data_IF_832383492600
#
_entry.id   IF_832383492600
#
_cell.length_a   1.000
_cell.length_b   1.000
_cell.length_c   1.000
_cell.angle_alpha   90.00
_cell.angle_beta   90.00
_cell.angle_gamma   90.00
#
_symmetry.space_group_name_H-M   'P 1'
#
loop_
_entity.id
_entity.type
_entity.pdbx_description
1 polymer ?
#
# COMPACT_ATOMS: atom_id res chain seq x y z
N UNK A 1 7.16 -4.17 -15.89
CA UNK A 1 5.92 -5.09 -15.90
C UNK A 1 4.74 -5.10 -17.27
N UNK A 2 4.71 -6.40 -17.25
CA UNK A 2 3.20 -6.21 -18.24
C UNK A 2 1.99 -5.85 -17.21
N UNK A 3 1.25 -4.85 -17.72
CA UNK A 3 -0.25 -4.23 -17.10
C UNK A 3 -0.90 -5.58 -16.33
N UNK A 4 -1.20 -6.86 -16.86
CA UNK A 4 -1.40 -7.88 -16.18
C UNK A 4 -0.80 -8.11 -14.45
N UNK A 5 0.65 -8.11 -14.97
CA UNK A 5 1.35 -8.42 -13.98
C UNK A 5 1.33 -7.11 -12.66
N UNK A 6 1.23 -6.19 -12.84
CA UNK A 6 1.08 -4.93 -12.28
C UNK A 6 -0.24 -5.39 -11.37
N UNK A 7 -0.86 -5.62 -12.22
CA UNK A 7 -2.39 -5.73 -11.13
C UNK A 7 -2.60 -6.98 -10.72
N UNK A 8 -1.82 -7.78 -10.78
CA UNK A 8 -1.59 -9.18 -10.44
C UNK A 8 -1.02 -8.67 -8.67
N UNK A 9 -0.02 -8.20 -9.10
CA UNK A 9 0.57 -7.37 -7.65
C UNK A 9 0.38 -6.00 -6.83
N UNK A 10 -0.46 -5.38 -7.86
CA UNK A 10 -1.58 -4.48 -6.69
C UNK A 10 -2.61 -5.43 -5.55
N UNK A 11 -3.62 -6.73 -6.83
CA UNK A 11 -4.24 -7.46 -5.46
C UNK A 11 -3.51 -8.10 -4.26
N UNK A 12 -2.07 -8.71 -4.81
CA UNK A 12 -0.98 -8.95 -3.45
C UNK A 12 -0.98 -8.29 -2.72
N UNK A 13 -0.89 -7.09 -2.74
CA UNK A 13 -1.20 -5.99 -1.79
C UNK A 13 -2.18 -5.79 -0.99
N UNK A 14 -2.73 -5.51 -1.73
CA UNK A 14 -4.49 -5.38 -1.05
C UNK A 14 -4.98 -6.61 -0.14
N UNK A 15 -4.60 -7.51 -0.22
CA UNK A 15 -4.85 -8.55 0.75
C UNK A 15 -4.30 -8.57 2.28
N UNK A 16 -3.27 -7.55 2.34
CA UNK A 16 -2.88 -7.07 3.54
C UNK A 16 -3.31 -5.84 3.93
N UNK A 17 -4.07 -5.19 3.30
CA UNK A 17 -4.43 -3.63 3.34
C UNK A 17 -6.36 -3.61 3.69
N UNK A 18 -6.40 -4.67 4.52
CA UNK A 18 -8.01 -4.36 4.80
C UNK A 18 -7.88 -3.48 6.14
N UNK A 19 -9.22 -2.74 5.90
CA UNK A 19 -9.35 -1.57 6.86
C UNK A 19 -8.74 -0.36 6.43
N UNK A 20 -7.32 -0.43 5.64
CA UNK A 20 -6.72 0.89 5.33
C UNK A 20 -7.59 1.97 4.44
N UNK A 21 -8.03 3.06 4.87
CA UNK A 21 -8.73 4.22 3.98
C UNK A 21 -7.86 4.50 2.91
N UNK A 22 -8.67 5.07 2.21
CA UNK A 22 -7.52 5.49 0.58
C UNK A 22 -6.71 6.78 1.55
N UNK A 23 -7.46 7.27 2.50
CA UNK A 23 -6.91 8.69 2.76
C UNK A 23 -5.17 8.15 3.27
N UNK A 24 -4.44 7.24 3.88
CA UNK A 24 -3.60 6.63 4.69
C UNK A 24 -2.70 5.69 3.62
N UNK A 25 -3.74 5.32 2.86
CA UNK A 25 -2.72 4.59 1.54
C UNK A 25 -1.96 5.81 0.60
N UNK A 26 -3.11 6.95 -0.04
CA UNK A 26 -2.74 7.95 -0.72
C UNK A 26 -1.56 8.98 -0.15
N UNK A 27 -0.67 8.69 1.37
CA UNK A 27 0.02 9.59 1.80
C UNK A 27 1.11 8.67 1.46
N UNK A 28 0.84 7.59 1.57
CA UNK A 28 2.41 6.79 1.26
C UNK A 28 2.44 7.04 -0.51
N UNK A 29 1.62 6.83 -1.18
CA UNK A 29 1.48 7.08 -2.96
C UNK A 29 2.73 8.57 -3.33
N UNK A 30 1.78 9.03 -2.48
CA UNK A 30 2.57 11.22 -2.69
C UNK A 30 3.79 11.01 -2.36
N UNK A 31 4.28 10.40 -1.16
CA UNK A 31 5.37 10.91 -1.13
C UNK A 31 6.03 9.68 -1.73
N UNK A 32 5.59 8.63 -2.36
CA UNK A 32 6.69 7.77 -3.17
C UNK A 32 6.64 8.63 -4.43
N UNK A 33 5.38 9.00 -4.97
CA UNK A 33 6.00 9.95 -6.31
C UNK A 33 6.59 10.82 -6.15
N UNK A 34 6.94 11.85 -5.03
CA UNK A 34 7.65 13.00 -5.09
C UNK A 34 8.75 12.37 -4.89
N UNK A 35 8.91 11.69 -4.22
CA UNK A 35 10.33 11.04 -3.83
C UNK A 35 11.39 10.05 -4.58
N UNK A 36 10.59 9.44 -5.41
CA UNK A 36 10.49 8.05 -6.54
C UNK A 36 11.79 7.36 -5.83
N UNK A 37 11.62 7.31 -4.57
CA UNK A 37 12.73 5.97 -4.09
C UNK A 37 11.85 4.98 -3.08
N UNK A 38 11.92 3.76 -3.56
CA UNK A 38 10.74 3.03 -2.49
C UNK A 38 11.28 2.84 -1.09
N UNK A 39 12.70 2.85 -0.62
CA UNK A 39 13.41 2.62 0.38
C UNK A 39 12.97 4.05 1.72
N UNK A 40 12.84 4.97 0.64
CA UNK A 40 12.82 6.02 1.02
C UNK A 40 10.98 5.84 1.88
N UNK A 41 10.42 5.58 1.16
CA UNK A 41 9.26 5.79 1.47
C UNK A 41 8.83 4.63 2.48
N UNK A 42 8.83 3.49 2.28
CA UNK A 42 8.72 2.84 3.32
C UNK A 42 9.76 2.85 4.85
N UNK A 43 10.30 3.31 4.68
CA UNK A 43 11.10 4.03 5.29
C UNK A 43 10.48 4.93 6.67
N UNK A 44 9.28 6.09 5.50
CA UNK A 44 8.24 6.81 6.35
C UNK A 44 7.28 5.91 6.87
N UNK A 45 6.73 5.09 5.85
CA UNK A 45 5.60 4.10 6.54
C UNK A 45 6.45 3.87 7.95
N UNK A 46 7.31 2.84 8.10
CA UNK A 46 7.75 2.52 8.84
C UNK A 46 7.78 3.24 10.40
N UNK A 47 8.07 4.70 9.92
CA UNK A 47 8.13 5.71 11.28
C UNK A 47 6.79 5.71 11.36
N UNK A 48 5.52 6.10 10.37
CA UNK A 48 4.11 6.05 10.68
C UNK A 48 3.40 4.80 11.33
N UNK A 49 4.04 3.92 10.93
CA UNK A 49 3.50 2.54 12.13
C UNK A 49 3.60 2.45 12.92
N UNK A 50 4.82 3.27 13.88
CA UNK A 50 5.44 3.41 14.91
C UNK A 50 4.79 4.92 15.74
N UNK A 51 4.42 5.61 15.74
CA UNK A 51 4.24 6.90 15.64
C UNK A 51 2.92 7.16 17.41
N UNK A 52 3.49 7.27 17.88
CA UNK A 52 2.45 7.72 19.04
C UNK A 52 2.07 9.46 19.23
N UNK A 53 2.18 10.01 17.95
CA UNK A 53 1.31 10.95 17.68
C UNK A 53 0.06 10.77 16.82
N UNK A 54 -0.19 9.57 16.29
CA UNK A 54 -1.15 9.09 15.04
C UNK A 54 -2.31 7.92 16.43
N UNK A 55 -3.70 8.41 15.99
CA UNK A 55 -4.94 7.95 16.02
C UNK A 55 -4.77 6.68 16.59
N UNK A 56 -4.60 5.35 17.29
CA UNK A 56 -4.70 4.28 17.14
C UNK A 56 -5.03 3.80 15.53
N UNK A 57 -6.11 4.05 15.16
CA UNK A 57 -6.59 3.20 13.80
C UNK A 57 -5.83 3.84 12.55
N UNK A 58 -5.15 4.86 12.94
CA UNK A 58 -4.18 5.24 11.39
C UNK A 58 -3.00 4.74 11.85
N UNK A 59 -2.58 4.56 13.03
CA UNK A 59 -1.02 3.80 13.56
C UNK A 59 -1.22 2.27 12.67
N UNK A 60 -2.12 1.60 13.01
CA UNK A 60 -2.69 0.14 12.60
C UNK A 60 -3.22 -0.07 11.25
N UNK A 61 -3.01 1.43 10.44
CA UNK A 61 -3.19 1.04 8.50
C UNK A 61 -2.06 1.17 8.31
N UNK A 62 -0.94 2.34 8.89
CA UNK A 62 -0.20 2.72 8.55
C UNK A 62 0.88 0.96 8.66
N UNK A 63 0.55 0.22 9.85
CA UNK A 63 1.28 -0.99 10.24
C UNK A 63 0.98 -1.76 8.82
N UNK A 64 -0.19 -1.93 8.53
CA UNK A 64 -0.80 -2.99 7.43
C UNK A 64 -0.22 -2.21 6.02
N UNK A 65 0.23 -1.15 5.78
CA UNK A 65 0.93 -0.76 4.75
C UNK A 65 1.91 -1.28 4.73
N UNK A 66 2.64 -1.05 5.92
CA UNK A 66 4.13 -1.25 6.35
C UNK A 66 4.74 -3.40 6.01
N UNK A 67 3.62 -3.65 6.21
CA UNK A 67 3.89 -5.45 6.05
C UNK A 67 3.24 -6.00 5.05
N UNK A 68 2.62 -5.13 4.02
CA UNK A 68 2.56 -5.51 2.71
C UNK A 68 2.84 -5.25 2.07
N UNK A 69 4.11 -4.02 2.30
CA UNK A 69 5.14 -3.40 1.29
C UNK A 69 6.57 -4.88 1.64
N UNK A 70 6.39 -4.69 2.79
CA UNK A 70 7.82 -5.49 3.20
C UNK A 70 7.13 -7.10 2.68
N UNK A 71 5.82 -7.66 2.63
CA UNK A 71 5.95 -9.15 2.32
C UNK A 71 6.50 -9.49 0.47
N UNK A 72 6.46 -7.89 0.41
CA UNK A 72 6.61 -8.22 -1.27
C UNK A 72 7.80 -7.40 -2.06
N UNK A 73 8.76 -6.97 -0.42
CA UNK A 73 9.65 -6.11 -0.74
C UNK A 73 10.60 -6.27 -1.53
N UNK A 74 11.11 -7.33 -2.07
CA UNK A 74 12.12 -8.02 -2.73
C UNK A 74 11.62 -7.79 -4.34
N UNK A 75 10.33 -8.23 -4.82
CA UNK A 75 9.46 -7.99 -6.47
C UNK A 75 9.94 -6.32 -6.31
N UNK A 76 9.39 -5.53 -5.46
CA UNK A 76 8.58 -4.28 -5.28
C UNK A 76 10.16 -3.53 -5.30
N UNK A 77 11.44 -4.00 -5.33
CA UNK A 77 12.85 -3.31 -4.96
C UNK A 77 13.34 -3.16 -6.39
N UNK A 78 12.93 -4.35 -6.94
CA UNK A 78 13.35 -4.71 -8.49
C UNK A 78 12.94 -3.80 -9.61
N UNK A 79 11.50 -2.95 -9.38
CA UNK A 79 10.99 -2.52 -10.75
C UNK A 79 11.55 -1.11 -10.66
N UNK A 80 11.40 -0.82 -11.75
CA UNK A 80 11.16 0.62 -11.86
C UNK A 80 10.19 1.54 -11.44
N UNK A 81 10.68 2.92 -11.42
CA UNK A 81 9.46 4.22 -10.69
C UNK A 81 8.14 3.95 -11.35
N UNK A 82 7.97 4.28 -12.53
CA UNK A 82 7.04 3.70 -13.26
C UNK A 82 6.43 2.66 -12.99
N UNK A 83 6.42 1.43 -13.04
CA UNK A 83 6.23 0.43 -12.50
C UNK A 83 5.50 0.54 -11.44
N UNK A 84 6.40 0.72 -10.48
CA UNK A 84 5.41 0.94 -8.96
C UNK A 84 4.59 2.26 -8.66
N UNK A 85 4.55 3.54 -9.73
CA UNK A 85 3.96 4.36 -9.37
C UNK A 85 2.48 3.68 -9.96
N UNK A 86 2.09 2.80 -11.00
CA UNK A 86 1.71 2.10 -11.95
C UNK A 86 0.44 1.18 -10.90
N UNK A 87 1.60 0.22 -9.92
CA UNK A 87 1.39 -1.00 -9.11
C UNK A 87 0.44 -0.10 -7.86
N UNK A 88 1.12 1.02 -7.44
CA UNK A 88 0.49 1.89 -6.21
C UNK A 88 -0.71 2.17 -6.85
N UNK A 89 -0.68 3.05 -7.99
CA UNK A 89 -2.24 3.47 -8.52
C UNK A 89 -3.17 1.84 -8.51
N UNK A 90 -3.26 1.05 -9.17
CA UNK A 90 -4.02 -0.10 -9.17
C UNK A 90 -4.40 0.05 -7.84
N UNK A 91 -3.62 0.13 -6.72
CA UNK A 91 -4.11 -0.10 -5.70
C UNK A 91 -4.37 0.78 -4.72
N UNK A 92 -4.85 1.81 -5.51
CA UNK A 92 -5.64 2.61 -4.96
C UNK A 92 -7.21 3.21 -5.17
N UNK A 93 -6.87 2.25 -6.68
CA UNK A 93 -8.41 2.17 -7.35
C UNK A 93 -9.12 0.63 -6.75
N UNK A 94 -8.51 -0.43 -5.78
CA UNK A 94 -8.57 -1.15 -5.85
C UNK A 94 -9.25 -1.02 -4.28
N UNK A 95 -8.76 -0.44 -3.36
CA UNK A 95 -8.93 0.19 -1.76
C UNK A 95 -10.79 0.98 -1.91
N UNK A 96 -10.67 1.08 -3.15
CA UNK A 96 -11.58 2.61 -3.51
C UNK A 96 -12.86 1.61 -3.87
N UNK A 97 -12.16 0.90 -4.52
CA UNK A 97 -13.49 0.07 -5.48
C UNK A 97 -13.95 -1.19 -4.10
N UNK A 98 -15.28 -1.30 -3.24
CA UNK A 98 -15.59 -2.47 -2.47
C UNK A 98 -16.04 -4.03 -3.66
N UNK A 99 -14.76 -3.78 -4.41
CA UNK A 99 -14.84 -5.44 -5.31
C UNK A 99 -15.34 -6.42 -4.47
N UNK A 100 -16.05 -6.64 -4.40
CA UNK A 100 -16.87 -7.87 -3.83
C UNK A 100 -15.51 -9.21 -3.67
N UNK A 101 -14.67 -9.01 -2.71
CA UNK A 101 -14.05 -10.20 -2.54
C UNK A 101 -13.80 -9.84 -0.87
N UNK A 102 -14.91 -10.58 -0.34
CA UNK A 102 -14.68 -10.83 1.08
C UNK A 102 -15.46 -10.51 2.02
N UNK A 103 -16.31 -10.32 2.56
CA UNK A 103 -16.99 -9.94 4.12
C UNK A 103 -17.47 -9.12 4.19
N UNK A 104 -18.63 -8.88 3.77
CA UNK A 104 -19.85 -8.40 4.61
C UNK A 104 -20.15 -10.32 5.31
N UNK A 105 -18.93 -10.01 6.22
CA UNK A 105 -20.15 -11.18 7.50
C UNK A 105 -20.14 -10.32 8.94
N UNK A 106 -21.07 -9.97 9.08
CA UNK A 106 -21.93 -9.18 9.88
C UNK A 106 -21.68 -10.21 11.10
N UNK A 107 -20.97 -10.00 12.39
CA UNK A 107 -21.11 -10.58 13.60
C UNK A 107 -21.92 -9.86 14.56
#
# INVERSE_FOLDING_TARGET
MTTEQKIKTAEKLLNNLINVRRTEWNIFKEYFSQKKNFELSLKLIKKLSNSPQLRPRQTEAYRRIYKSLQKEKELLHQQNVEDLNEIFGYVSWLIVSPLGFGMWKEK
#
